data_IF_659466462671
#
_entry.id   IF_659466462671
#
_cell.length_a   1.000
_cell.length_b   1.000
_cell.length_c   1.000
_cell.angle_alpha   90.00
_cell.angle_beta   90.00
_cell.angle_gamma   90.00
#
_symmetry.space_group_name_H-M   'P 1'
#
loop_
_entity.id
_entity.type
_entity.pdbx_description
1 polymer ?
#
# COMPACT_ATOMS: atom_id res chain seq x y z
N UNK A 1 16.86 36.98 21.98
CA UNK A 1 15.61 36.40 21.93
C UNK A 1 15.70 35.11 22.38
N UNK A 2 15.10 34.69 23.88
CA UNK A 2 15.78 33.90 24.68
C UNK A 2 14.38 32.39 24.46
N UNK A 3 14.65 31.38 23.38
CA UNK A 3 13.87 30.18 23.22
C UNK A 3 13.72 29.49 24.67
N UNK A 4 12.87 29.95 25.32
CA UNK A 4 12.93 29.07 26.88
C UNK A 4 12.57 27.78 26.21
N UNK A 5 13.30 27.04 27.02
CA UNK A 5 13.14 25.35 26.54
C UNK A 5 11.91 24.79 27.11
N UNK A 6 10.82 24.12 26.49
CA UNK A 6 9.67 23.55 26.78
C UNK A 6 10.12 22.71 28.52
N UNK A 7 8.90 23.28 29.39
CA UNK A 7 8.65 23.09 31.05
C UNK A 7 8.88 21.42 30.99
N UNK A 8 9.61 20.87 31.86
CA UNK A 8 9.56 19.45 31.99
C UNK A 8 8.50 18.70 31.95
N UNK A 9 6.98 19.01 32.07
CA UNK A 9 5.60 18.96 31.77
C UNK A 9 4.97 18.65 30.15
N UNK A 10 5.26 19.65 29.53
CA UNK A 10 5.16 19.47 28.52
C UNK A 10 5.90 18.42 27.77
N UNK A 11 7.10 18.38 28.14
CA UNK A 11 8.20 16.89 27.15
C UNK A 11 7.34 15.75 27.36
N UNK A 12 6.55 15.83 28.91
CA UNK A 12 6.58 14.51 29.61
C UNK A 12 5.01 14.22 28.68
N UNK A 13 3.97 15.39 28.57
CA UNK A 13 2.59 14.99 28.09
C UNK A 13 3.16 14.87 26.51
N UNK A 14 4.61 15.40 25.60
CA UNK A 14 4.38 14.87 24.82
C UNK A 14 5.01 13.79 24.39
N UNK A 15 5.78 12.88 25.32
CA UNK A 15 6.17 12.35 25.08
C UNK A 15 5.17 10.46 25.27
N UNK A 16 4.42 11.14 26.75
CA UNK A 16 3.12 10.51 26.35
C UNK A 16 2.04 9.92 25.32
N UNK A 17 2.09 11.03 24.40
CA UNK A 17 1.08 11.11 23.11
C UNK A 17 1.82 10.45 22.32
N UNK A 18 3.39 10.30 21.96
CA UNK A 18 3.96 9.62 21.24
C UNK A 18 4.07 8.40 21.64
N UNK A 19 4.03 7.75 22.92
CA UNK A 19 4.18 6.29 23.17
C UNK A 19 2.53 5.82 23.15
N UNK A 20 1.27 6.48 23.16
CA UNK A 20 0.58 6.43 22.78
C UNK A 20 0.15 5.82 21.62
N UNK A 21 0.39 6.98 20.42
CA UNK A 21 0.47 6.54 18.96
C UNK A 21 1.05 5.51 18.44
N UNK A 22 1.87 5.63 19.16
CA UNK A 22 3.25 4.43 18.40
C UNK A 22 2.57 2.96 19.14
N UNK A 23 1.80 2.66 20.26
CA UNK A 23 1.34 1.83 20.79
C UNK A 23 0.30 1.10 19.28
N UNK A 24 -0.52 1.81 18.50
CA UNK A 24 -1.30 1.59 17.67
C UNK A 24 -0.14 1.34 16.30
N UNK A 25 0.99 1.70 16.35
CA UNK A 25 1.33 1.51 15.11
C UNK A 25 2.35 0.78 15.33
N UNK A 26 3.51 0.57 16.15
CA UNK A 26 4.25 -0.90 15.70
C UNK A 26 3.26 -2.11 16.54
N UNK A 27 3.89 -2.93 15.94
CA UNK A 27 3.18 -4.44 16.46
C UNK A 27 3.53 -4.44 17.88
N UNK A 28 2.64 -4.71 18.58
CA UNK A 28 2.67 -5.15 20.11
C UNK A 28 3.46 -6.50 20.84
N UNK A 29 3.98 -7.10 19.74
CA UNK A 29 4.67 -8.53 20.19
C UNK A 29 5.93 -8.53 20.10
N UNK A 30 6.11 -9.37 21.73
CA UNK A 30 7.70 -9.57 22.33
C UNK A 30 8.29 -10.63 21.34
N UNK A 31 9.19 -11.04 21.60
CA UNK A 31 10.06 -12.09 20.73
C UNK A 31 8.91 -13.50 20.38
N UNK A 32 8.35 -13.67 18.96
CA UNK A 32 8.02 -15.25 19.27
C UNK A 32 8.25 -16.47 18.76
N UNK A 33 8.53 -17.47 19.28
CA UNK A 33 9.66 -18.76 18.94
C UNK A 33 8.62 -19.25 17.95
N UNK A 34 7.35 -19.19 17.63
CA UNK A 34 6.38 -19.56 16.55
C UNK A 34 5.74 -18.68 16.29
N UNK A 35 5.46 -19.21 14.72
CA UNK A 35 5.33 -17.63 13.49
C UNK A 35 3.68 -17.64 13.18
N UNK A 36 3.26 -16.21 13.82
CA UNK A 36 2.19 -15.87 13.56
C UNK A 36 1.90 -15.02 12.52
N UNK A 37 1.07 -15.11 11.57
CA UNK A 37 0.72 -14.73 10.25
C UNK A 37 -0.01 -12.83 10.85
N UNK A 38 0.80 -12.12 11.77
CA UNK A 38 0.02 -11.13 12.21
C UNK A 38 0.26 -10.01 10.66
N UNK A 39 -0.84 -9.71 10.27
CA UNK A 39 -1.02 -8.72 8.91
C UNK A 39 -0.67 -7.28 9.54
N UNK A 40 0.50 -7.07 9.05
CA UNK A 40 1.45 -5.85 8.95
C UNK A 40 0.78 -4.64 9.32
N UNK A 41 -0.57 -4.14 8.31
CA UNK A 41 -1.68 -3.52 8.32
C UNK A 41 -2.57 -3.18 9.63
N UNK A 42 -2.58 -4.37 10.58
CA UNK A 42 -3.41 -4.44 10.78
C UNK A 42 -3.98 -3.13 11.83
N UNK A 43 -3.37 -2.04 12.39
CA UNK A 43 -3.27 -0.79 12.66
C UNK A 43 -3.92 -0.07 11.80
N UNK A 44 -4.28 -0.37 10.32
CA UNK A 44 -4.39 0.52 9.33
C UNK A 44 -5.89 -0.46 8.79
N UNK A 45 -6.09 -1.33 9.31
CA UNK A 45 -7.56 -1.89 8.68
C UNK A 45 -8.48 -1.31 8.83
N UNK A 46 -8.77 -0.19 9.43
CA UNK A 46 -10.30 0.48 9.33
C UNK A 46 -10.40 1.18 7.61
N UNK A 47 -9.26 1.21 7.04
CA UNK A 47 -8.83 1.99 6.10
C UNK A 47 -9.01 1.32 4.98
N UNK A 48 -9.25 1.70 3.70
CA UNK A 48 -9.42 0.83 2.16
C UNK A 48 -7.66 0.19 1.94
N UNK A 49 -7.43 -1.12 1.25
CA UNK A 49 -6.86 -1.13 1.15
C UNK A 49 -5.40 -0.43 0.75
N UNK A 50 -5.41 0.32 -0.46
CA UNK A 50 -4.65 1.59 -1.23
C UNK A 50 -4.34 2.23 -0.07
N UNK A 51 -5.18 2.90 0.38
CA UNK A 51 -5.02 3.75 2.06
C UNK A 51 -4.30 3.28 2.95
N UNK A 52 -4.65 2.20 3.46
CA UNK A 52 -4.00 1.53 4.58
C UNK A 52 -2.26 1.45 3.90
N UNK A 53 -1.76 0.79 3.11
CA UNK A 53 -0.43 0.70 2.40
C UNK A 53 0.42 2.44 2.65
N UNK A 54 -0.63 3.07 1.83
CA UNK A 54 -0.02 4.56 1.62
C UNK A 54 0.29 4.98 3.11
N UNK A 55 -0.63 5.11 3.73
CA UNK A 55 -0.35 5.39 5.22
C UNK A 55 0.54 4.55 6.55
N UNK A 56 0.66 3.56 5.70
CA UNK A 56 1.53 2.37 6.01
C UNK A 56 3.38 2.61 5.72
N UNK A 57 3.54 3.59 4.58
CA UNK A 57 4.67 3.50 3.97
C UNK A 57 5.01 4.81 4.43
N UNK A 58 4.52 5.99 4.56
CA UNK A 58 4.21 7.66 5.37
C UNK A 58 4.84 7.29 6.51
N UNK A 59 4.62 6.36 7.45
CA UNK A 59 5.33 6.17 8.79
C UNK A 59 6.12 5.36 8.85
N UNK A 60 6.37 4.48 7.92
CA UNK A 60 7.58 3.40 8.15
C UNK A 60 8.51 3.35 7.23
N UNK A 61 8.05 3.87 6.31
CA UNK A 61 8.69 3.61 5.01
C UNK A 61 8.91 2.79 3.97
N UNK A 62 8.23 1.74 4.34
CA UNK A 62 8.22 -0.09 4.17
C UNK A 62 7.55 0.12 2.87
N UNK A 63 7.59 -0.41 1.83
CA UNK A 63 6.61 -0.30 0.40
C UNK A 63 5.72 -1.87 0.30
N UNK A 64 4.65 -0.93 0.45
CA UNK A 64 3.49 -2.32 0.44
C UNK A 64 3.08 -3.17 -1.03
N UNK A 65 3.96 -2.64 -1.86
CA UNK A 65 4.10 -3.29 -3.14
C UNK A 65 5.17 -3.41 -3.36
N UNK A 66 4.90 -4.53 -4.59
CA UNK A 66 6.34 -5.20 -5.31
C UNK A 66 6.60 -3.80 -6.43
N UNK A 67 7.74 -3.56 -6.68
CA UNK A 67 8.08 -2.89 -7.83
C UNK A 67 7.73 -3.59 -9.28
N UNK A 68 7.70 -2.42 -10.53
CA UNK A 68 6.83 -3.11 -11.64
C UNK A 68 7.47 -4.26 -12.30
N UNK A 69 9.38 -3.92 -12.22
CA UNK A 69 10.42 -4.87 -12.89
C UNK A 69 9.91 -6.29 -12.15
N UNK A 70 9.34 -6.23 -11.13
CA UNK A 70 9.21 -7.59 -10.10
C UNK A 70 7.61 -8.45 -10.67
N UNK A 71 6.33 -7.36 -10.93
CA UNK A 71 5.46 -7.81 -11.18
C UNK A 71 5.48 -8.53 -13.09
N UNK A 72 6.22 -7.75 -13.71
CA UNK A 72 6.82 -8.29 -14.82
C UNK A 72 7.39 -9.55 -14.89
N UNK A 73 8.41 -10.11 -14.37
CA UNK A 73 9.13 -11.19 -14.07
C UNK A 73 7.91 -12.25 -13.57
N UNK A 74 6.99 -11.56 -12.72
CA UNK A 74 6.21 -12.71 -12.25
C UNK A 74 5.19 -12.97 -13.43
N UNK A 75 4.81 -12.16 -14.19
CA UNK A 75 4.15 -12.63 -15.67
C UNK A 75 4.57 -13.01 -16.52
N UNK A 76 6.01 -13.03 -16.71
CA UNK A 76 6.71 -13.72 -18.17
C UNK A 76 7.31 -15.03 -17.12
N UNK A 77 6.92 -15.19 -15.93
CA UNK A 77 7.18 -16.71 -14.79
C UNK A 77 5.72 -17.42 -15.23
N UNK A 78 4.76 -16.89 -15.79
CA UNK A 78 3.53 -17.15 -15.73
C UNK A 78 2.77 -17.86 -14.33
N UNK A 79 3.32 -17.12 -13.07
CA UNK A 79 2.36 -16.76 -12.09
C UNK A 79 1.71 -15.75 -11.99
N UNK A 80 1.74 -14.70 -12.90
CA UNK A 80 0.71 -13.59 -13.22
C UNK A 80 0.12 -14.18 -15.03
N UNK A 81 -1.19 -14.11 -14.76
CA UNK A 81 -1.44 -14.38 -16.77
C UNK A 81 -2.24 -13.60 -17.08
N UNK A 82 -2.53 -13.97 -18.29
CA UNK A 82 -3.92 -13.04 -18.69
C UNK A 82 -5.20 -12.64 -18.40
N UNK A 83 -5.63 -13.87 -17.28
CA UNK A 83 -6.76 -13.77 -16.79
C UNK A 83 -6.69 -13.00 -15.39
N UNK A 84 -5.43 -13.04 -14.64
CA UNK A 84 -5.75 -12.12 -13.67
C UNK A 84 -5.19 -10.95 -14.24
N UNK A 85 -4.73 -10.38 -15.15
CA UNK A 85 -5.17 -8.85 -15.47
C UNK A 85 -6.13 -8.67 -16.22
N UNK A 86 -6.75 -9.61 -16.89
CA UNK A 86 -8.35 -9.25 -17.26
C UNK A 86 -9.55 -8.99 -16.07
N UNK A 87 -9.20 -10.20 -15.07
CA UNK A 87 -9.44 -9.74 -13.29
C UNK A 87 -9.44 -8.49 -13.05
N UNK A 88 -8.17 -7.89 -12.77
CA UNK A 88 -7.70 -6.44 -12.41
C UNK A 88 -8.80 -5.73 -13.27
N UNK A 89 -8.57 -5.31 -14.67
CA UNK A 89 -9.18 -4.57 -15.36
C UNK A 89 -10.38 -4.55 -15.59
N UNK A 90 -11.01 -5.32 -15.17
CA UNK A 90 -13.09 -5.50 -14.86
C UNK A 90 -13.21 -5.31 -13.27
N UNK A 91 -12.39 -5.03 -12.51
CA UNK A 91 -12.86 -4.82 -11.50
C UNK A 91 -12.88 -3.73 -11.04
N UNK A 92 -12.06 -3.24 -11.88
CA UNK A 92 -11.42 -1.17 -11.74
C UNK A 92 -12.20 -0.70 -12.66
N UNK A 93 -13.17 -0.06 -12.95
CA UNK A 93 -14.01 0.59 -13.57
C UNK A 93 -13.24 1.72 -14.23
N UNK A 94 -12.43 2.23 -13.18
CA UNK A 94 -11.93 3.83 -13.12
C UNK A 94 -10.61 3.85 -14.69
N UNK A 95 -10.34 2.57 -14.71
CA UNK A 95 -9.33 2.57 -15.71
C UNK A 95 -9.93 2.47 -17.13
N UNK A 96 -11.20 2.41 -17.25
CA UNK A 96 -11.42 2.66 -18.77
C UNK A 96 -11.50 1.45 -19.96
N UNK A 97 -10.53 0.11 -19.39
CA UNK A 97 -10.43 -1.15 -20.17
C UNK A 97 -10.55 -0.86 -21.38
N UNK A 98 -12.17 -1.07 -22.02
CA UNK A 98 -12.33 -1.04 -22.62
C UNK A 98 -12.68 0.19 -23.66
N UNK A 99 -12.12 1.55 -23.24
CA UNK A 99 -12.56 2.83 -24.37
C UNK A 99 -11.57 2.64 -25.42
N UNK A 100 -11.81 2.78 -26.68
CA UNK A 100 -11.23 2.91 -27.84
C UNK A 100 -10.39 3.79 -27.84
N UNK A 101 -9.33 3.33 -27.68
CA UNK A 101 -8.04 4.30 -28.62
C UNK A 101 -7.57 4.69 -29.57
N UNK A 102 -7.77 3.99 -30.76
CA UNK A 102 -7.48 3.78 -31.86
C UNK A 102 -8.24 2.83 -32.89
N UNK A 103 -8.09 3.36 -33.90
CA UNK A 103 -9.10 2.11 -35.28
C UNK A 103 -8.04 1.98 -36.10
N UNK A 104 -7.75 0.47 -36.27
CA UNK A 104 -6.66 -0.26 -36.75
C UNK A 104 -7.54 -0.59 -38.16
N UNK A 105 -7.76 -0.34 -39.13
CA UNK A 105 -8.10 -0.90 -40.04
C UNK A 105 -9.70 -1.35 -39.35
N UNK A 106 -9.91 -2.58 -39.48
CA UNK A 106 -11.21 -3.30 -39.09
C UNK A 106 -11.25 -3.23 -37.64
N UNK A 107 -10.09 -3.52 -36.94
CA UNK A 107 -9.55 -3.44 -35.53
C UNK A 107 -9.90 -2.21 -34.84
N UNK A 108 -10.52 -2.29 -33.30
CA UNK A 108 -10.51 -1.53 -32.55
C UNK A 108 -9.10 -1.57 -31.53
N UNK A 109 -8.34 -0.81 -31.50
CA UNK A 109 -7.50 -0.70 -30.66
C UNK A 109 -8.16 -0.23 -29.07
N UNK A 110 -8.09 -1.17 -28.31
CA UNK A 110 -8.59 -0.49 -26.77
C UNK A 110 -7.86 -0.46 -25.64
N UNK A 111 -8.21 0.48 -24.55
CA UNK A 111 -7.20 0.05 -23.48
C UNK A 111 -6.65 -0.67 -22.54
N UNK A 112 -7.28 -1.59 -22.60
CA UNK A 112 -6.87 -2.95 -22.29
C UNK A 112 -5.87 -3.56 -23.15
N UNK A 113 -5.74 -3.02 -24.39
CA UNK A 113 -4.54 -3.52 -25.04
C UNK A 113 -3.25 -3.29 -25.16
N UNK A 114 -2.69 -2.67 -24.44
CA UNK A 114 -1.69 -1.28 -24.35
C UNK A 114 -1.15 -0.82 -22.68
N UNK A 115 -2.07 -2.26 -21.85
CA UNK A 115 -1.25 -2.59 -20.16
C UNK A 115 -0.86 -3.76 -20.25
#
# INVERSE_FOLDING_TARGET
MYIKAPSSDILREQLRHAIEHFAHVLPSQAPIKDFVHHNTLHGFQHLSFFEALKAAHEVTGAYGYLPPEQFRRLYDQGRIDDSDLDYALQADRTLEAERPIAVLGESTLRRRDIY
#
